data_IF_509257369781
#
_entry.id   IF_509257369781
#
_cell.length_a   1.000
_cell.length_b   1.000
_cell.length_c   1.000
_cell.angle_alpha   90.00
_cell.angle_beta   90.00
_cell.angle_gamma   90.00
#
_symmetry.space_group_name_H-M   'P 1'
#
loop_
_entity.id
_entity.type
_entity.pdbx_description
1 polymer ?
#
# COMPACT_ATOMS: atom_id res chain seq x y z
N UNK A 1 -15.59 -6.34 -6.94
CA UNK A 1 -14.49 -7.41 -6.57
C UNK A 1 -13.24 -6.63 -7.11
N UNK A 2 -12.16 -7.10 -5.72
CA UNK A 2 -10.82 -6.79 -6.11
C UNK A 2 -10.14 -7.12 -7.36
N UNK A 3 -9.30 -6.29 -7.49
CA UNK A 3 -8.24 -7.05 -8.81
C UNK A 3 -7.68 -8.20 -8.54
N UNK A 4 -7.79 -8.62 -9.71
CA UNK A 4 -6.92 -10.43 -10.36
C UNK A 4 -5.52 -9.77 -10.50
N UNK A 5 -4.83 -11.45 -10.30
CA UNK A 5 -3.74 -11.36 -10.71
C UNK A 5 -3.31 -10.99 -12.29
N UNK A 6 -2.45 -10.26 -12.65
CA UNK A 6 -2.40 -9.95 -13.76
C UNK A 6 -3.11 -8.52 -13.80
N UNK A 7 -3.77 -8.34 -13.72
CA UNK A 7 -4.21 -6.51 -13.81
C UNK A 7 -3.29 -5.71 -13.84
N UNK A 8 -3.18 -4.52 -14.52
CA UNK A 8 -2.44 -3.46 -14.38
C UNK A 8 -2.69 -2.68 -13.45
N UNK A 9 -1.70 -1.95 -12.83
CA UNK A 9 -1.68 -1.08 -11.26
C UNK A 9 -2.51 0.13 -12.18
N UNK A 10 -3.54 0.46 -11.17
CA UNK A 10 -4.51 1.30 -11.12
C UNK A 10 -4.02 2.31 -11.64
N UNK A 11 -4.21 3.85 -12.00
CA UNK A 11 -3.61 5.07 -11.96
C UNK A 11 -4.11 5.66 -10.15
N UNK A 12 -3.43 6.25 -9.40
CA UNK A 12 -2.84 6.71 -8.26
C UNK A 12 -3.49 8.19 -8.03
N UNK A 13 -3.35 8.85 -9.24
CA UNK A 13 -4.21 10.08 -9.50
C UNK A 13 -5.03 10.62 -9.23
N UNK A 14 -5.34 11.86 -8.70
CA UNK A 14 -6.70 12.85 -8.53
C UNK A 14 -6.90 12.36 -7.17
N UNK A 15 -6.30 12.26 -6.19
CA UNK A 15 -6.14 12.41 -4.26
C UNK A 15 -5.68 13.93 -4.09
N UNK A 16 -6.30 14.92 -3.50
CA UNK A 16 -5.96 15.72 -3.24
C UNK A 16 -5.00 16.13 -2.22
N UNK A 17 -4.95 14.75 -1.04
CA UNK A 17 -4.38 14.74 0.19
C UNK A 17 -3.47 13.57 -0.02
N UNK A 18 -1.86 13.73 0.42
CA UNK A 18 -0.81 12.62 0.63
C UNK A 18 -0.09 13.24 2.11
N UNK A 19 -0.19 12.15 2.69
CA UNK A 19 0.84 12.30 3.83
C UNK A 19 2.20 11.96 3.39
N UNK A 20 3.51 12.34 3.57
CA UNK A 20 4.92 12.58 3.44
C UNK A 20 4.96 12.60 1.17
N UNK A 21 3.66 13.31 1.04
CA UNK A 21 4.01 14.00 0.04
C UNK A 21 3.32 13.00 -1.11
N UNK A 22 3.21 13.23 -2.44
CA UNK A 22 2.50 12.05 -3.07
C UNK A 22 3.72 11.57 -4.01
N UNK A 23 3.48 10.69 -4.42
CA UNK A 23 4.40 9.70 -4.99
C UNK A 23 4.69 9.94 -6.65
N UNK A 24 6.31 10.43 -6.54
CA UNK A 24 6.59 10.61 -8.31
C UNK A 24 6.54 9.51 -9.53
N UNK A 25 5.91 9.58 -10.21
CA UNK A 25 5.64 8.28 -10.67
C UNK A 25 7.02 7.24 -11.60
N UNK A 26 7.86 8.40 -11.73
CA UNK A 26 9.27 8.12 -12.02
C UNK A 26 9.67 6.94 -10.86
N UNK A 27 9.35 7.29 -9.80
CA UNK A 27 10.15 6.40 -8.39
C UNK A 27 9.37 4.88 -8.39
N UNK A 28 8.24 5.09 -8.99
CA UNK A 28 7.64 3.91 -9.25
C UNK A 28 7.45 3.06 -10.14
N UNK A 29 8.42 3.69 -11.18
CA UNK A 29 8.55 2.79 -12.58
C UNK A 29 9.67 2.20 -12.55
N UNK A 30 9.12 0.60 -12.89
CA UNK A 30 10.28 0.09 -13.17
C UNK A 30 10.41 -1.15 -11.58
N UNK A 31 9.79 -0.99 -10.80
CA UNK A 31 9.92 -1.39 -9.20
C UNK A 31 8.85 -2.02 -8.79
N UNK A 32 9.31 -3.16 -8.27
CA UNK A 32 7.95 -3.47 -7.51
C UNK A 32 7.25 -3.07 -6.52
N UNK A 33 6.06 -3.28 -6.48
CA UNK A 33 4.97 -1.71 -5.51
C UNK A 33 4.32 -2.69 -4.56
N UNK A 34 4.89 -2.38 -3.58
CA UNK A 34 3.40 -3.03 -2.52
C UNK A 34 2.46 -1.76 -1.87
N UNK A 35 0.99 -1.92 -2.25
CA UNK A 35 0.15 -1.00 -2.02
C UNK A 35 -0.37 -1.44 -0.78
N UNK A 36 -0.74 -0.87 0.45
CA UNK A 36 -1.64 -1.26 1.34
C UNK A 36 -2.76 -0.36 1.85
N UNK A 37 -3.62 -0.95 2.26
CA UNK A 37 -5.08 -0.41 2.19
C UNK A 37 -5.04 -0.14 3.82
N UNK A 38 -5.62 1.10 4.87
CA UNK A 38 -5.88 0.82 6.18
C UNK A 38 -6.98 1.90 6.40
N UNK A 39 -6.90 2.20 7.84
CA UNK A 39 -8.47 2.87 8.59
C UNK A 39 -8.09 3.61 9.51
N UNK A 40 -8.52 4.28 10.28
CA UNK A 40 -8.12 4.88 11.39
C UNK A 40 -8.72 4.06 12.11
N UNK A 41 -10.17 3.94 12.06
CA UNK A 41 -11.08 2.80 12.81
C UNK A 41 -10.98 1.26 12.67
N UNK A 42 -9.68 1.26 11.84
CA UNK A 42 -9.21 -0.25 11.81
C UNK A 42 -8.22 -0.79 13.33
N UNK A 43 -9.01 -1.69 13.90
CA UNK A 43 -7.91 -1.87 15.17
C UNK A 43 -6.49 -3.29 14.28
N UNK A 44 -6.87 -4.09 13.41
CA UNK A 44 -6.49 -4.69 12.71
C UNK A 44 -5.06 -3.83 12.19
N UNK A 45 -5.34 -2.86 11.59
CA UNK A 45 -4.34 -2.50 10.65
C UNK A 45 -3.58 -1.64 11.79
N UNK A 46 -3.96 -0.92 12.96
CA UNK A 46 -2.71 -0.99 13.87
C UNK A 46 -2.15 -2.26 14.46
N UNK A 47 -2.75 -3.15 14.80
CA UNK A 47 -1.97 -4.32 14.86
C UNK A 47 -0.86 -4.75 13.89
N UNK A 48 -1.17 -4.68 12.92
CA UNK A 48 0.34 -5.10 11.62
C UNK A 48 0.86 -3.43 11.34
N UNK A 49 0.74 -2.36 11.92
CA UNK A 49 1.33 -0.99 11.48
C UNK A 49 3.26 -1.65 11.88
N UNK A 50 3.33 -1.93 12.73
CA UNK A 50 4.86 -2.31 13.01
C UNK A 50 5.22 -3.25 11.69
N UNK A 51 4.66 -4.34 11.26
CA UNK A 51 4.66 -5.72 10.65
C UNK A 51 5.20 -4.54 8.58
N UNK A 52 4.40 -3.81 8.76
CA UNK A 52 4.13 -3.48 7.20
C UNK A 52 5.83 -2.17 7.68
N UNK A 53 5.60 -1.27 8.65
CA UNK A 53 6.66 -0.26 8.76
C UNK A 53 8.46 -0.67 8.83
N UNK A 54 8.29 -2.60 9.08
CA UNK A 54 9.35 -3.38 9.16
C UNK A 54 9.51 -3.91 7.40
N UNK A 55 8.53 -4.47 7.18
CA UNK A 55 8.73 -4.52 5.42
C UNK A 55 9.24 -3.24 4.59
N UNK A 56 8.82 -1.97 4.85
CA UNK A 56 9.71 -1.31 4.17
C UNK A 56 11.24 -0.64 4.37
N UNK A 57 11.16 -1.16 5.49
CA UNK A 57 12.76 -0.64 6.18
C UNK A 57 13.71 -1.74 5.77
N UNK A 58 13.30 -3.01 5.82
CA UNK A 58 13.99 -4.25 5.39
C UNK A 58 13.98 -4.22 3.38
N UNK A 59 12.90 -4.38 2.87
CA UNK A 59 12.75 -4.34 1.37
C UNK A 59 12.62 -2.75 0.42
N UNK A 60 12.60 -1.85 1.20
CA UNK A 60 12.55 -0.56 0.36
C UNK A 60 14.15 -0.50 0.33
N UNK A 61 15.08 -0.76 0.85
CA UNK A 61 16.59 -0.44 0.04
C UNK A 61 17.28 -1.44 -0.49
N UNK A 62 16.34 -2.43 -0.95
CA UNK A 62 16.78 -3.67 -1.74
C UNK A 62 15.45 -3.64 -2.55
N UNK A 63 14.86 -2.29 -3.71
CA UNK A 63 13.96 -1.58 -4.43
C UNK A 63 12.48 -1.72 -4.54
N UNK A 64 11.80 -2.66 -3.45
CA UNK A 64 10.34 -2.26 -3.32
C UNK A 64 9.90 -0.66 -2.58
N UNK A 65 8.85 -0.67 -3.69
CA UNK A 65 8.13 0.63 -3.35
C UNK A 65 6.96 1.01 -2.45
N UNK A 66 6.90 1.54 -1.46
CA UNK A 66 5.55 1.02 -0.88
C UNK A 66 4.78 2.50 -0.78
N UNK A 67 2.92 2.27 -0.96
CA UNK A 67 2.37 3.26 -1.08
C UNK A 67 1.51 3.01 -0.02
N UNK A 68 0.99 3.72 0.66
CA UNK A 68 -0.31 3.72 1.61
C UNK A 68 -1.58 4.05 0.68
N UNK A 69 -2.75 3.79 1.06
CA UNK A 69 -4.54 4.58 1.04
C UNK A 69 -5.07 4.24 2.10
N UNK A 70 -5.58 5.55 2.85
CA UNK A 70 -6.26 5.69 3.95
C UNK A 70 -7.27 5.18 2.88
N UNK A 71 -8.30 4.44 3.53
CA UNK A 71 -9.72 3.93 2.85
C UNK A 71 -10.96 4.20 4.02
N UNK A 72 -11.53 5.87 4.14
CA UNK A 72 -12.34 5.50 5.18
C UNK A 72 -13.75 4.99 5.48
N UNK A 73 -13.66 4.84 6.24
CA UNK A 73 -15.11 3.83 6.34
C UNK A 73 -16.47 4.28 7.23
N UNK A 74 -16.47 5.80 7.10
CA UNK A 74 -16.72 6.77 8.15
C UNK A 74 -17.07 8.16 7.71
N UNK A 75 -18.34 8.91 8.47
CA UNK A 75 -17.52 10.67 8.35
C UNK A 75 -16.59 10.97 9.59
N UNK A 76 -16.56 10.69 10.11
CA UNK A 76 -15.63 11.08 10.95
C UNK A 76 -13.99 10.60 10.48
N UNK A 77 -14.09 9.99 9.43
CA UNK A 77 -12.67 9.43 8.47
C UNK A 77 -12.55 10.67 7.54
N UNK A 78 -13.23 11.45 7.19
CA UNK A 78 -12.58 12.44 6.40
C UNK A 78 -12.34 13.57 6.85
N UNK A 79 -11.81 13.74 8.42
CA UNK A 79 -11.21 14.38 8.68
C UNK A 79 -10.09 14.26 8.51
N UNK A 80 -8.91 14.74 7.41
CA UNK A 80 -7.78 14.52 6.60
C UNK A 80 -6.71 15.42 7.85
N UNK A 81 -6.57 15.99 8.62
CA UNK A 81 -6.07 16.15 10.01
C UNK A 81 -6.03 15.05 10.89
N UNK A 82 -6.95 14.37 11.39
CA UNK A 82 -7.13 13.20 11.74
C UNK A 82 -6.40 12.32 11.46
N UNK A 83 -6.52 11.87 10.15
CA UNK A 83 -6.03 10.77 9.13
C UNK A 83 -4.83 10.39 9.01
N UNK A 84 -3.69 12.17 8.83
CA UNK A 84 -2.59 12.53 9.07
C UNK A 84 -1.65 11.50 10.36
N UNK A 85 -2.62 12.76 11.33
CA UNK A 85 -1.66 11.86 12.51
C UNK A 85 -1.91 10.63 13.02
N UNK A 86 -2.82 9.70 12.48
CA UNK A 86 -2.65 8.55 13.09
C UNK A 86 -1.69 8.23 12.02
N UNK A 87 -1.62 8.37 10.86
CA UNK A 87 -0.36 7.53 9.69
C UNK A 87 0.48 7.92 10.62
N UNK A 88 1.54 8.64 10.78
CA UNK A 88 2.49 9.21 11.24
C UNK A 88 2.75 8.82 12.72
N UNK A 89 1.86 8.83 13.58
CA UNK A 89 1.99 8.07 14.35
C UNK A 89 1.85 6.71 15.07
N UNK A 90 1.00 5.86 15.79
CA UNK A 90 0.14 4.84 15.38
C UNK A 90 1.07 4.16 14.28
N UNK A 91 0.23 4.22 13.38
CA UNK A 91 0.62 3.52 11.71
C UNK A 91 2.05 3.71 11.56
N UNK A 92 2.78 4.71 11.92
CA UNK A 92 4.75 4.65 11.65
C UNK A 92 4.38 4.42 10.08
N UNK A 93 3.70 5.24 9.32
CA UNK A 93 3.80 5.73 8.18
C UNK A 93 5.13 6.49 7.77
N UNK A 94 6.34 5.83 7.05
CA UNK A 94 7.25 7.13 6.46
C UNK A 94 7.61 6.95 4.64
N UNK A 95 6.06 6.60 3.97
CA UNK A 95 6.18 5.85 3.02
C UNK A 95 4.83 7.21 2.41
N UNK A 96 5.06 7.20 1.11
CA UNK A 96 3.66 8.24 0.36
C UNK A 96 2.27 7.25 0.96
N UNK A 97 1.27 8.03 1.34
CA UNK A 97 -0.06 7.38 1.70
C UNK A 97 -0.92 8.42 1.43
N UNK A 98 -1.75 8.23 1.07
CA UNK A 98 -2.84 8.60 0.35
C UNK A 98 -4.21 9.16 0.95
N UNK A 99 -4.74 10.20 1.10
CA UNK A 99 -6.20 10.24 2.18
C UNK A 99 -6.78 10.20 1.24
N UNK A 100 -7.82 9.22 0.65
CA UNK A 100 -8.34 8.52 -0.28
C UNK A 100 -9.96 8.48 0.31
N UNK A 101 -10.10 10.32 0.57
CA UNK A 101 -11.40 10.70 1.25
C UNK A 101 -12.54 10.29 0.35
N UNK A 102 -12.17 10.75 -1.52
CA UNK A 102 -13.85 10.54 -2.22
C UNK A 102 -13.86 8.90 -2.83
N UNK A 103 -12.74 7.69 -2.05
CA UNK A 103 -12.08 6.58 -2.72
C UNK A 103 -11.85 6.62 -4.11
N UNK A 104 -11.35 7.67 -4.30
CA UNK A 104 -10.69 7.57 -5.90
C UNK A 104 -9.87 6.20 -6.12
N UNK A 105 -8.98 5.89 -5.22
CA UNK A 105 -8.53 4.51 -5.65
C UNK A 105 -8.81 3.33 -4.57
N UNK A 106 -9.31 3.84 -4.12
CA UNK A 106 -10.21 2.68 -3.18
C UNK A 106 -10.91 1.52 -4.39
N UNK A 107 -11.80 2.48 -5.44
CA UNK A 107 -12.76 2.50 -6.02
C UNK A 107 -12.14 1.65 -7.08
N UNK A 108 -10.99 2.35 -7.68
CA UNK A 108 -9.97 1.62 -9.27
C UNK A 108 -9.52 -0.03 -8.50
N UNK A 109 -9.35 0.03 -7.16
CA UNK A 109 -8.83 -1.24 -6.82
C UNK A 109 -9.75 -2.29 -6.25
N UNK A 110 -11.09 -1.68 -6.75
CA UNK A 110 -12.62 -2.26 -6.00
C UNK A 110 -12.04 -3.11 -4.52
N UNK A 111 -11.59 -2.39 -4.07
CA UNK A 111 -11.16 -2.86 -2.19
C UNK A 111 -12.06 -2.63 -1.57
N UNK A 112 -12.27 -4.25 -0.49
CA UNK A 112 -13.69 -4.14 0.15
C UNK A 112 -13.30 -4.23 1.53
N UNK A 113 -12.06 -4.30 2.09
CA UNK A 113 -11.61 -4.54 3.12
C UNK A 113 -10.24 -4.27 3.65
N UNK A 114 -10.19 -3.93 4.94
CA UNK A 114 -8.80 -3.39 5.12
C UNK A 114 -8.41 -4.13 6.67
N UNK A 115 -6.96 -4.43 6.70
CA UNK A 115 -6.25 -3.88 5.90
C UNK A 115 -5.91 -4.72 4.68
N UNK A 116 -5.72 -4.41 3.47
CA UNK A 116 -5.66 -5.14 2.23
C UNK A 116 -3.80 -4.89 1.96
N UNK A 117 -3.43 -6.13 0.89
CA UNK A 117 -2.22 -5.83 0.95
C UNK A 117 -2.30 -6.32 -0.91
N UNK A 118 -1.81 -5.14 -1.98
CA UNK A 118 -1.63 -5.71 -3.35
C UNK A 118 0.02 -5.26 -3.87
N UNK A 119 0.75 -6.29 -4.13
CA UNK A 119 1.81 -6.43 -4.77
C UNK A 119 1.85 -6.45 -6.35
N UNK A 120 2.95 -5.88 -6.84
CA UNK A 120 2.67 -5.87 -7.98
C UNK A 120 4.39 -5.66 -8.28
N UNK A 121 4.61 -6.38 -9.33
CA UNK A 121 5.66 -6.76 -10.41
C UNK A 121 6.35 -5.38 -10.97
N UNK A 122 7.53 -5.33 -11.41
CA UNK A 122 8.15 -4.48 -12.22
C UNK A 122 7.86 -3.59 -13.38
N UNK A 123 7.07 -4.50 -14.08
CA UNK A 123 6.01 -4.02 -15.06
C UNK A 123 4.60 -3.61 -14.95
N UNK A 124 4.40 -3.57 -13.52
CA UNK A 124 3.01 -3.08 -12.83
C UNK A 124 1.92 -4.04 -12.96
N UNK A 125 2.12 -5.52 -12.77
CA UNK A 125 1.30 -6.48 -12.58
C UNK A 125 1.18 -6.92 -11.39
N UNK A 126 -0.51 -6.85 -11.34
CA UNK A 126 -0.74 -7.52 -9.95
C UNK A 126 -0.07 -9.00 -10.15
N UNK A 127 0.81 -9.36 -8.70
CA UNK A 127 1.11 -10.61 -8.41
C UNK A 127 0.78 -11.40 -7.48
N UNK A 128 0.19 -10.67 -6.34
CA UNK A 128 -0.42 -11.31 -5.18
C UNK A 128 -1.31 -9.90 -4.46
N UNK A 129 -2.03 -10.66 -3.82
CA UNK A 129 -2.95 -9.99 -2.87
C UNK A 129 -3.41 -10.60 -1.87
N UNK A 130 -3.74 -9.90 -0.64
CA UNK A 130 -3.98 -10.41 0.86
C UNK A 130 -4.86 -9.84 1.52
N UNK A 131 -5.27 -9.86 2.57
CA UNK A 131 -6.24 -9.63 3.63
C UNK A 131 -5.83 -10.00 4.77
N UNK A 132 -6.04 -8.68 5.77
CA UNK A 132 -6.01 -8.92 7.70
C UNK A 132 -4.51 -9.14 8.15
N UNK A 133 -4.54 -10.28 8.92
CA UNK A 133 -3.13 -9.99 9.65
C UNK A 133 -2.37 -11.29 9.88
N UNK A 134 -3.03 -12.31 8.60
CA UNK A 134 -2.36 -13.60 9.02
C UNK A 134 -1.82 -13.46 7.30
N UNK A 135 -1.08 -14.65 7.20
CA UNK A 135 -0.55 -15.18 6.22
C UNK A 135 0.54 -14.19 5.84
N UNK A 136 1.26 -13.61 6.17
CA UNK A 136 2.29 -13.28 5.61
C UNK A 136 3.71 -13.75 5.14
N UNK A 137 3.75 -14.94 4.94
CA UNK A 137 4.89 -15.32 5.12
C UNK A 137 4.72 -15.85 3.26
N UNK A 138 3.44 -15.90 2.65
CA UNK A 138 3.27 -15.46 1.56
C UNK A 138 3.79 -14.49 0.61
N UNK A 139 3.32 -13.18 1.03
CA UNK A 139 3.43 -11.91 1.46
C UNK A 139 5.05 -11.68 1.49
N UNK A 140 5.94 -12.43 1.54
CA UNK A 140 7.04 -11.88 2.32
C UNK A 140 8.06 -13.27 1.35
N UNK A 141 7.38 -14.35 0.51
CA UNK A 141 7.73 -15.12 -0.43
C UNK A 141 7.67 -14.17 -1.61
N UNK A 142 6.76 -13.60 -2.00
CA UNK A 142 6.35 -12.99 -3.57
C UNK A 142 6.97 -12.02 -3.39
N UNK A 143 7.46 -10.99 -2.10
CA UNK A 143 7.97 -9.78 -2.18
C UNK A 143 9.57 -10.43 -2.35
N UNK A 144 10.17 -11.40 -1.85
CA UNK A 144 11.28 -11.76 -2.03
C UNK A 144 11.57 -12.20 -3.33
N UNK A 145 10.79 -13.32 -3.94
CA UNK A 145 10.99 -13.27 -5.61
C UNK A 145 10.94 -12.72 -6.29
N UNK A 146 10.29 -10.97 -6.37
CA UNK A 146 10.14 -10.69 -7.17
C UNK A 146 11.78 -9.79 -7.15
N UNK A 147 11.98 -8.98 -5.78
CA UNK A 147 13.65 -8.72 -5.68
C UNK A 147 14.76 -9.38 -5.56
N UNK A 148 14.52 -10.75 -6.02
CA UNK A 148 15.58 -11.65 -6.51
C UNK A 148 15.23 -11.19 -8.23
N UNK A 149 14.47 -11.53 -8.84
CA UNK A 149 14.62 -11.30 -9.81
C UNK A 149 15.09 -9.92 -10.40
N UNK A 150 14.46 -8.76 -9.65
CA UNK A 150 15.05 -7.42 -10.50
C UNK A 150 16.72 -7.59 -10.21
N UNK A 151 16.81 -7.90 -9.24
CA UNK A 151 18.83 -8.16 -8.88
C UNK A 151 19.41 -8.84 -10.16
N UNK A 152 18.94 -10.00 -10.75
CA UNK A 152 18.91 -11.03 -11.55
C UNK A 152 19.36 -10.30 -12.68
N UNK A 153 18.10 -9.19 -12.80
CA UNK A 153 17.71 -8.69 -14.09
C UNK A 153 19.19 -7.34 -14.27
N UNK A 154 19.43 -6.65 -13.06
CA UNK A 154 20.40 -5.85 -13.26
C UNK A 154 21.95 -6.70 -13.78
#
# INVERSE_FOLDING_TARGET
MPLRTGSALPSLEGVADWVNGAPNPANLAGKPLLVHFWSISCSICHNVADDVARWQAEYGPRGLAVVGVHQPRGPEELDTAKVAQDAKGPMKIAWPCAIDSEHTIVERFENQFVPAYYVFDADGKLVHRQAGDRGFERLHAKIGELLARDTAAA
#
